data_IF_720909727505
#
_entry.id   IF_720909727505
#
_cell.length_a   1.000
_cell.length_b   1.000
_cell.length_c   1.000
_cell.angle_alpha   90.00
_cell.angle_beta   90.00
_cell.angle_gamma   90.00
#
_symmetry.space_group_name_H-M   'P 1'
#
loop_
_entity.id
_entity.type
_entity.pdbx_description
1 polymer ?
#
# COMPACT_ATOMS: atom_id res chain seq x y z
N UNK A 1 -22.58 21.78 12.26
CA UNK A 1 -22.64 21.39 11.60
C UNK A 1 -22.08 21.04 10.67
N UNK A 2 -22.59 20.61 10.22
CA UNK A 2 -22.27 20.28 9.16
C UNK A 2 -21.22 20.30 8.32
N UNK A 3 -20.86 21.06 8.49
CA UNK A 3 -19.47 21.06 8.12
C UNK A 3 -18.54 19.76 9.03
N UNK A 4 -18.42 19.53 9.75
CA UNK A 4 -18.34 18.86 9.78
C UNK A 4 -17.83 17.90 9.03
N UNK A 5 -18.89 17.25 8.82
CA UNK A 5 -19.67 16.97 7.84
C UNK A 5 -18.58 16.79 6.82
N UNK A 6 -18.24 17.42 6.59
CA UNK A 6 -17.82 17.55 5.36
C UNK A 6 -16.26 17.18 5.76
N UNK A 7 -15.61 17.48 5.97
CA UNK A 7 -14.20 17.16 6.57
C UNK A 7 -14.14 15.75 6.34
N UNK A 8 -15.08 15.45 7.18
CA UNK A 8 -14.55 14.02 7.27
C UNK A 8 -14.79 13.50 5.86
N UNK A 9 -15.67 13.83 5.24
CA UNK A 9 -15.37 13.08 4.11
C UNK A 9 -14.04 13.51 3.28
N UNK A 10 -13.40 14.33 3.37
CA UNK A 10 -12.97 14.51 3.03
C UNK A 10 -11.32 13.49 3.26
N UNK A 11 -11.30 13.89 4.18
CA UNK A 11 -10.34 13.09 4.66
C UNK A 11 -10.20 11.74 3.77
N UNK A 12 -11.33 11.43 4.14
CA UNK A 12 -11.19 9.80 3.99
C UNK A 12 -10.97 9.61 2.42
N UNK A 13 -11.18 10.57 1.56
CA UNK A 13 -10.95 10.16 0.29
C UNK A 13 -9.82 10.06 -0.16
N UNK A 14 -8.80 10.66 0.82
CA UNK A 14 -7.86 10.75 0.99
C UNK A 14 -7.25 9.49 0.63
N UNK A 15 -7.49 8.98 1.70
CA UNK A 15 -7.23 7.13 1.64
C UNK A 15 -7.42 6.66 0.15
N UNK A 16 -7.34 6.77 -0.48
CA UNK A 16 -7.44 6.11 -1.69
C UNK A 16 -8.57 5.08 -1.86
N UNK A 17 -8.67 4.21 -1.10
CA UNK A 17 -9.86 3.18 -0.83
C UNK A 17 -11.06 3.52 -0.09
N UNK A 18 -10.82 4.36 0.77
CA UNK A 18 -11.57 4.29 1.60
C UNK A 18 -13.50 4.88 0.77
N UNK A 19 -13.21 5.37 0.44
CA UNK A 19 -14.03 6.26 -0.19
C UNK A 19 -15.68 5.95 -0.31
N UNK A 20 -15.57 5.39 -0.96
CA UNK A 20 -16.66 4.78 -1.02
C UNK A 20 -17.59 3.50 -1.10
N UNK A 21 -16.89 3.29 -0.23
CA UNK A 21 -17.59 1.63 -0.25
C UNK A 21 -18.12 1.53 1.13
N UNK A 22 -18.74 2.86 1.53
CA UNK A 22 -19.30 2.45 2.86
C UNK A 22 -20.28 1.80 3.16
N UNK A 23 -21.08 1.07 2.24
CA UNK A 23 -21.83 0.43 2.70
C UNK A 23 -21.36 -1.04 2.27
N UNK A 24 -21.35 -0.92 1.19
CA UNK A 24 -21.01 -2.23 0.54
C UNK A 24 -19.32 -2.80 1.45
N UNK A 25 -19.27 -3.23 2.09
CA UNK A 25 -18.13 -3.81 3.00
C UNK A 25 -17.39 -4.29 2.08
N UNK A 26 -16.23 -3.87 1.66
CA UNK A 26 -14.91 -4.16 1.23
C UNK A 26 -14.36 -5.05 1.89
N UNK A 27 -14.48 -6.55 1.87
CA UNK A 27 -13.57 -7.35 3.08
C UNK A 27 -12.44 -7.71 2.29
N UNK A 28 -11.93 -7.52 0.83
CA UNK A 28 -10.88 -8.05 0.72
C UNK A 28 -9.44 -7.25 0.92
N UNK A 29 -8.04 -8.43 1.41
CA UNK A 29 -7.13 -7.95 2.12
C UNK A 29 -6.37 -8.47 1.26
N UNK A 30 -5.10 -8.02 1.48
CA UNK A 30 -3.98 -8.78 1.29
C UNK A 30 -3.14 -8.88 2.34
N UNK A 31 -2.35 -10.12 2.64
CA UNK A 31 -1.21 -10.02 3.76
C UNK A 31 0.12 -9.00 3.81
N UNK A 32 0.35 -7.96 4.66
CA UNK A 32 1.66 -6.71 4.01
C UNK A 32 2.73 -7.90 4.91
N UNK A 33 3.89 -7.95 4.58
CA UNK A 33 5.03 -8.17 5.26
C UNK A 33 6.13 -7.33 5.07
N UNK A 34 6.35 -6.62 6.56
CA UNK A 34 7.50 -5.97 5.70
C UNK A 34 9.23 -6.35 6.40
N UNK A 35 9.52 -6.67 5.49
CA UNK A 35 11.08 -7.19 5.83
C UNK A 35 12.34 -5.83 5.73
N UNK A 36 12.05 -4.66 5.55
CA UNK A 36 12.98 -3.65 5.71
C UNK A 36 13.09 -2.97 7.31
N UNK A 37 11.80 -2.18 7.62
CA UNK A 37 12.17 -1.60 8.87
C UNK A 37 10.75 -1.04 9.32
N UNK A 38 10.45 -0.85 10.15
CA UNK A 38 9.21 -0.64 10.67
C UNK A 38 8.87 0.70 10.08
N UNK A 39 7.96 0.79 9.27
CA UNK A 39 7.06 1.80 8.64
C UNK A 39 5.33 2.02 8.54
N UNK A 40 4.86 2.76 7.73
CA UNK A 40 3.89 3.21 7.78
C UNK A 40 3.65 2.82 5.88
N UNK A 41 2.44 2.45 5.74
CA UNK A 41 2.38 1.47 4.20
C UNK A 41 1.44 2.26 3.50
N UNK A 42 1.34 2.20 2.29
CA UNK A 42 0.24 2.64 1.42
C UNK A 42 0.07 1.34 0.46
N UNK A 43 -1.35 0.43 0.27
CA UNK A 43 -1.33 0.18 -1.00
C UNK A 43 -2.44 1.02 -1.99
N UNK A 44 -2.19 1.44 -2.63
CA UNK A 44 -3.10 2.40 -3.58
C UNK A 44 -3.05 2.05 -5.04
N UNK A 45 -4.95 2.35 -5.54
CA UNK A 45 -4.77 1.78 -6.85
C UNK A 45 -3.95 2.62 -7.98
N UNK A 46 -3.22 1.91 -8.80
CA UNK A 46 -2.35 2.68 -9.69
C UNK A 46 -3.27 3.62 -10.84
N UNK A 47 -3.83 4.74 -10.08
CA UNK A 47 -3.61 5.54 -11.39
C UNK A 47 -3.08 7.03 -11.52
N UNK A 48 -3.67 7.44 -12.45
CA UNK A 48 -2.73 8.71 -13.43
C UNK A 48 -2.16 10.33 -11.98
N UNK A 49 -3.44 9.87 -11.63
CA UNK A 49 -3.48 10.77 -10.21
C UNK A 49 -2.51 10.22 -8.99
N UNK A 50 -2.64 9.03 -8.58
CA UNK A 50 -2.18 8.24 -7.22
C UNK A 50 -0.65 8.33 -8.41
N UNK A 51 0.00 8.30 -9.18
CA UNK A 51 1.28 8.14 -9.37
C UNK A 51 1.62 9.98 -8.78
N UNK A 52 0.95 10.37 -9.55
CA UNK A 52 1.53 12.10 -9.32
C UNK A 52 1.31 12.47 -8.02
N UNK A 53 0.54 12.34 -7.02
CA UNK A 53 0.30 13.18 -6.19
C UNK A 53 1.50 12.58 -5.15
N UNK A 54 1.97 13.77 -3.70
CA UNK A 54 2.61 13.28 -2.63
C UNK A 54 1.72 12.93 -1.37
N UNK A 55 0.50 13.36 -1.87
CA UNK A 55 -0.57 13.37 -0.86
C UNK A 55 -1.21 12.20 -0.59
N UNK A 56 -0.77 11.10 0.26
CA UNK A 56 -1.20 9.77 -0.35
C UNK A 56 -2.41 9.25 0.81
N UNK A 57 -2.62 10.35 1.67
CA UNK A 57 -3.63 10.69 2.72
C UNK A 57 -3.19 9.27 3.80
N UNK A 58 -3.85 8.31 4.40
CA UNK A 58 -4.22 7.71 5.49
C UNK A 58 -3.32 6.50 4.74
N UNK A 59 -2.82 6.16 5.47
CA UNK A 59 -1.76 4.85 5.82
C UNK A 59 -2.59 3.84 5.20
N UNK A 60 -2.50 2.86 4.76
CA UNK A 60 -3.17 1.41 4.46
C UNK A 60 -3.01 0.53 5.95
N UNK A 61 -1.87 0.78 6.19
CA UNK A 61 -1.54 0.36 7.81
C UNK A 61 -0.41 1.17 8.18
N UNK A 62 -0.20 1.29 9.39
CA UNK A 62 0.59 1.92 10.39
C UNK A 62 1.40 0.91 10.85
N UNK A 63 2.52 1.95 10.90
CA UNK A 63 3.27 1.06 12.34
C UNK A 63 3.90 -0.31 12.22
N UNK A 64 4.09 -0.46 10.69
CA UNK A 64 4.07 -2.18 10.76
C UNK A 64 5.53 -2.30 11.10
N UNK A 65 5.46 -3.17 11.85
CA UNK A 65 7.49 -3.47 12.38
C UNK A 65 8.15 -4.48 11.62
N UNK A 66 9.33 -4.41 11.63
CA UNK A 66 10.30 -5.36 10.68
C UNK A 66 9.83 -6.29 10.98
N UNK A 67 9.62 -7.46 10.00
CA UNK A 67 9.55 -8.82 9.59
C UNK A 67 7.54 -8.96 10.82
N UNK A 68 7.17 -8.04 10.61
CA UNK A 68 5.53 -8.04 10.93
C UNK A 68 4.79 -8.27 10.07
N UNK A 69 4.03 -9.28 10.18
CA UNK A 69 2.92 -9.55 8.92
C UNK A 69 0.91 -9.23 8.93
N UNK A 70 0.64 -8.36 8.50
CA UNK A 70 -0.79 -7.67 8.67
C UNK A 70 -1.25 -7.76 7.61
N UNK A 71 -2.37 -7.51 8.20
CA UNK A 71 -3.61 -7.45 6.99
C UNK A 71 -3.70 -6.62 6.65
N UNK A 72 -3.81 -5.87 5.04
CA UNK A 72 -3.88 -4.73 5.13
C UNK A 72 -5.13 -4.48 4.29
N UNK A 73 -5.96 -3.60 4.24
CA UNK A 73 -7.41 -3.60 3.15
C UNK A 73 -7.22 -3.62 1.77
N UNK A 74 -7.55 -3.78 0.65
CA UNK A 74 -7.37 -4.09 -0.57
C UNK A 74 -8.03 -3.50 -1.48
N UNK A 75 -8.29 -2.25 -1.92
CA UNK A 75 -9.25 -1.51 -2.74
C UNK A 75 -9.14 -1.93 -3.77
N UNK A 76 -10.17 -1.24 -4.41
CA UNK A 76 -10.76 -1.66 -6.33
C UNK A 76 -9.22 -1.38 -6.97
N UNK A 77 -8.51 -2.10 -7.82
CA UNK A 77 -7.03 -1.75 -8.55
C UNK A 77 -7.33 -0.42 -9.21
N UNK A 78 -6.88 -0.17 -9.97
CA UNK A 78 -6.41 1.15 -10.77
C UNK A 78 -7.06 0.65 -12.21
N UNK A 79 -6.78 1.69 -13.32
CA UNK A 79 -7.43 1.32 -13.91
C UNK A 79 -6.98 0.34 -15.06
N UNK A 80 -5.78 0.16 -15.30
CA UNK A 80 -4.83 -1.40 -15.32
C UNK A 80 -5.07 -2.59 -14.66
N UNK A 81 -5.35 -2.35 -13.72
CA UNK A 81 -5.87 -3.11 -12.72
C UNK A 81 -4.18 -3.39 -11.73
N UNK A 82 -3.99 -2.60 -11.59
CA UNK A 82 -2.69 -2.77 -10.79
C UNK A 82 -2.76 -1.55 -9.86
N UNK A 83 -1.63 -1.73 -8.78
CA UNK A 83 -1.37 -1.29 -7.81
C UNK A 83 -0.40 -0.72 -7.09
N UNK A 84 -0.56 0.63 -6.66
CA UNK A 84 0.98 0.94 -6.28
C UNK A 84 1.61 0.60 -4.32
N UNK A 85 2.62 0.49 -4.24
CA UNK A 85 2.75 0.31 -2.83
C UNK A 85 4.00 1.24 -2.66
N UNK A 86 3.71 2.20 -1.42
CA UNK A 86 4.34 3.52 -0.84
C UNK A 86 4.87 2.51 0.73
N UNK A 87 6.11 3.46 1.22
CA UNK A 87 6.43 2.39 2.52
C UNK A 87 7.24 4.38 3.06
N UNK A 88 7.09 4.77 4.42
CA UNK A 88 8.06 5.91 4.94
C UNK A 88 7.90 4.63 6.03
N UNK A 89 9.72 4.23 6.32
CA UNK A 89 9.81 3.82 7.35
C UNK A 89 10.37 5.10 8.41
N UNK A 90 10.90 4.21 9.83
CA UNK A 90 11.16 5.36 10.78
C UNK A 90 12.59 6.23 10.90
N UNK A 91 13.51 6.07 9.24
CA UNK A 91 14.31 6.52 9.12
C UNK A 91 13.78 7.27 8.41
N UNK A 92 12.72 7.94 7.64
CA UNK A 92 12.08 8.54 6.64
C UNK A 92 12.58 8.01 5.31
N UNK A 93 12.83 6.87 5.01
CA UNK A 93 13.10 6.15 3.83
C UNK A 93 12.14 5.87 3.02
N UNK A 94 12.50 6.54 1.86
CA UNK A 94 10.76 6.62 0.99
C UNK A 94 11.02 5.21 0.20
N UNK A 95 9.74 4.32 0.00
CA UNK A 95 10.14 3.40 -0.82
C UNK A 95 8.65 3.46 -1.58
N UNK A 96 9.03 2.85 -2.78
CA UNK A 96 7.55 3.10 -3.93
C UNK A 96 8.23 1.98 -5.12
N UNK A 97 6.94 1.20 -5.17
CA UNK A 97 6.81 0.50 -6.35
C UNK A 97 5.74 0.09 -6.92
N UNK A 98 5.46 0.26 -8.47
CA UNK A 98 3.86 0.20 -9.18
C UNK A 98 4.30 -0.36 -9.88
N UNK A 99 3.03 -0.64 -10.86
CA UNK A 99 2.68 -1.54 -11.83
C UNK A 99 2.33 -2.79 -11.11
N UNK A 100 1.93 -3.16 -9.21
CA UNK A 100 2.09 -4.25 -8.74
C UNK A 100 0.76 -4.93 -8.99
N UNK A 101 0.75 -6.33 -9.68
CA UNK A 101 -0.66 -6.96 -9.71
C UNK A 101 -0.98 -7.59 -8.43
N UNK A 102 -2.04 -7.35 -7.84
CA UNK A 102 -2.70 -8.25 -5.95
C UNK A 102 -4.39 -8.68 -6.60
N UNK A 103 -4.33 -9.59 -5.84
CA UNK A 103 -5.54 -10.28 -5.92
C UNK A 103 -5.89 -10.31 -4.16
N UNK A 104 -7.25 -10.37 -3.75
CA UNK A 104 -7.48 -10.91 -2.02
C UNK A 104 -7.02 -12.12 -1.56
N UNK A 105 -6.19 -11.74 -0.88
CA UNK A 105 -5.69 -13.18 0.07
C UNK A 105 -4.18 -13.56 -0.12
N UNK A 106 -3.58 -13.04 -1.30
CA UNK A 106 -2.13 -12.73 -1.68
C UNK A 106 -1.48 -12.29 -0.63
N UNK A 107 -0.53 -12.37 -0.88
CA UNK A 107 0.78 -11.51 0.17
C UNK A 107 1.60 -10.54 -0.42
N UNK A 108 2.35 -9.49 -0.10
CA UNK A 108 2.76 -9.09 -0.62
C UNK A 108 4.06 -8.51 0.58
N UNK A 109 5.54 -8.74 0.14
CA UNK A 109 6.59 -8.75 1.39
C UNK A 109 7.40 -7.85 0.50
N UNK A 110 7.85 -6.97 1.55
CA UNK A 110 8.40 -5.99 1.03
C UNK A 110 10.35 -5.93 1.68
N UNK A 111 11.10 -6.27 1.01
CA UNK A 111 12.54 -6.99 1.20
C UNK A 111 13.32 -5.97 0.35
N UNK A 112 15.40 -6.29 1.38
CA UNK A 112 15.98 -5.29 0.67
C UNK A 112 17.21 -5.54 1.77
N UNK A 113 18.50 -5.37 1.49
CA UNK A 113 19.39 -5.30 2.46
C UNK A 113 19.55 -3.76 2.66
N UNK A 114 19.91 -3.24 1.48
CA UNK A 114 20.28 -1.80 1.76
C UNK A 114 19.33 -1.03 0.33
N UNK A 115 19.30 0.28 0.35
CA UNK A 115 18.27 1.18 -0.82
C UNK A 115 18.76 0.62 -2.15
N UNK A 116 19.52 0.18 -2.47
CA UNK A 116 19.51 -0.31 -3.71
C UNK A 116 19.18 -1.70 -4.34
N UNK A 117 18.83 -3.01 -3.30
CA UNK A 117 18.16 -3.98 -3.39
C UNK A 117 17.19 -3.97 -3.00
N UNK A 118 16.01 -3.06 -2.65
CA UNK A 118 14.59 -3.34 -2.30
C UNK A 118 13.69 -3.86 -3.13
N UNK A 119 12.93 -4.60 -3.04
CA UNK A 119 11.95 -5.50 -4.11
C UNK A 119 10.65 -5.74 -3.20
N UNK A 120 9.52 -5.95 -3.86
CA UNK A 120 8.56 -6.37 -3.54
C UNK A 120 8.44 -7.18 -4.21
N UNK A 121 7.88 -9.17 -3.31
CA UNK A 121 7.50 -10.07 -3.68
C UNK A 121 6.42 -10.24 -3.59
N UNK A 122 5.48 -10.86 -4.77
CA UNK A 122 4.14 -11.41 -4.48
C UNK A 122 3.75 -12.59 -4.39
N UNK A 123 3.47 -13.14 -3.71
CA UNK A 123 2.83 -14.47 -3.31
C UNK A 123 1.45 -14.50 -3.59
N UNK A 124 1.03 -15.36 -4.08
CA UNK A 124 -0.88 -16.28 -4.31
C UNK A 124 -0.67 -16.76 -2.90
N UNK A 125 -2.34 -16.85 -2.51
CA UNK A 125 -2.45 -17.63 -1.46
C UNK A 125 -2.02 -18.91 -0.92
N UNK A 126 -1.73 -19.59 -2.23
CA UNK A 126 -0.69 -20.97 -1.77
C UNK A 126 0.74 -21.04 -1.78
N UNK A 127 0.95 -19.49 -1.25
CA UNK A 127 2.53 -19.08 -1.55
C UNK A 127 3.42 -18.94 -2.67
N UNK A 128 2.74 -19.07 -3.48
CA UNK A 128 3.49 -19.55 -4.74
C UNK A 128 3.84 -18.26 -5.31
N UNK A 129 4.93 -17.36 -5.67
CA UNK A 129 5.91 -16.79 -5.95
C UNK A 129 5.29 -16.40 -7.13
N UNK A 130 4.14 -15.01 -7.24
CA UNK A 130 3.91 -14.55 -8.97
C UNK A 130 4.59 -13.65 -9.53
N UNK A 131 5.28 -12.80 -8.69
CA UNK A 131 6.31 -11.99 -9.46
C UNK A 131 7.20 -11.18 -8.28
N UNK A 132 8.04 -10.24 -8.96
CA UNK A 132 8.70 -9.71 -8.42
C UNK A 132 9.31 -8.29 -9.22
N UNK A 133 8.97 -7.35 -8.19
CA UNK A 133 9.19 -6.07 -8.99
C UNK A 133 10.59 -5.39 -8.23
N UNK A 134 10.87 -4.38 -8.43
CA UNK A 134 11.88 -3.39 -8.08
C UNK A 134 11.15 -2.64 -7.59
N UNK A 135 11.73 -2.00 -6.70
CA UNK A 135 11.27 -0.76 -5.61
C UNK A 135 12.45 0.15 -5.55
N UNK A 136 12.01 1.61 -5.97
CA UNK A 136 12.91 2.94 -5.53
C UNK A 136 12.60 3.24 -4.05
N UNK A 137 13.79 3.43 -3.68
CA UNK A 137 14.29 3.45 -2.15
C UNK A 137 15.24 4.85 -2.17
N UNK A 138 14.44 6.09 -1.34
CA UNK A 138 15.80 7.06 -1.18
C UNK A 138 15.17 7.84 0.15
N UNK A 139 15.89 8.54 0.83
CA UNK A 139 16.08 9.22 1.56
C UNK A 139 15.08 10.68 1.31
N UNK A 140 14.47 11.09 2.68
CA UNK A 140 13.58 11.74 2.36
C UNK A 140 14.15 13.18 2.68
#
# INVERSE_FOLDING_TARGET
MKKAVIYLITMLLLGGCSAKSTDTVNNKTVNFVNGVKDADVWILPETEENLKTTLWGTATASGVKKNESRKAPLCDAGDDGLYIIRMIDTDNIFYSADGIALEAGWTVRITGDDLQSVRVEVTDENGALKNTYEAFAASL
#
